data_IF_125831458544
#
_entry.id   IF_125831458544
#
_cell.length_a   1.000
_cell.length_b   1.000
_cell.length_c   1.000
_cell.angle_alpha   90.00
_cell.angle_beta   90.00
_cell.angle_gamma   90.00
#
_symmetry.space_group_name_H-M   'P 1'
#
loop_
_entity.id
_entity.type
_entity.pdbx_description
1 polymer ?
#
# COMPACT_ATOMS: atom_id res chain seq x y z
N UNK A 1 11.05 -20.60 4.23
CA UNK A 1 10.47 -18.94 4.61
C UNK A 1 11.54 -17.83 4.27
N UNK A 2 11.75 -16.90 4.04
CA UNK A 2 12.53 -15.73 4.03
C UNK A 2 12.18 -15.10 5.54
N UNK A 3 13.64 -15.06 6.04
CA UNK A 3 13.46 -14.19 7.26
C UNK A 3 12.91 -12.53 7.48
N UNK A 4 12.75 -12.03 8.36
CA UNK A 4 12.02 -10.50 8.11
C UNK A 4 13.60 -9.45 7.75
N UNK A 5 14.68 -9.50 7.80
CA UNK A 5 15.80 -9.26 7.05
C UNK A 5 15.77 -9.36 5.93
N UNK A 6 15.27 -10.60 5.03
CA UNK A 6 15.49 -10.84 3.65
C UNK A 6 13.76 -10.37 3.06
N UNK A 7 12.91 -9.61 3.92
CA UNK A 7 10.97 -9.31 3.48
C UNK A 7 12.04 -8.45 3.35
N UNK A 8 12.30 -7.47 4.19
CA UNK A 8 12.25 -5.72 4.46
C UNK A 8 13.05 -5.31 2.89
N UNK A 9 14.46 -6.17 2.79
CA UNK A 9 15.45 -6.10 1.97
C UNK A 9 14.56 -6.11 0.31
N UNK A 10 13.68 -7.39 0.15
CA UNK A 10 12.61 -7.94 -0.84
C UNK A 10 11.90 -6.04 -0.94
N UNK A 11 11.27 -6.15 -0.12
CA UNK A 11 10.34 -4.76 0.40
C UNK A 11 11.11 -3.28 -0.48
N UNK A 12 12.57 -3.25 0.38
CA UNK A 12 12.86 -1.95 -0.03
C UNK A 12 12.82 -2.04 -1.64
N UNK A 13 13.13 -2.96 -1.95
CA UNK A 13 13.73 -2.84 -3.35
C UNK A 13 12.37 -3.28 -4.57
N UNK A 14 11.58 -3.34 -3.71
CA UNK A 14 9.69 -3.01 -4.45
C UNK A 14 9.97 -1.47 -4.46
N UNK A 15 10.00 -0.65 -2.87
CA UNK A 15 9.81 0.52 -2.98
C UNK A 15 10.67 1.59 -4.22
N UNK A 16 12.17 0.85 -4.62
CA UNK A 16 12.93 1.57 -5.65
C UNK A 16 12.68 1.51 -6.82
N UNK A 17 11.79 0.40 -7.12
CA UNK A 17 11.49 0.21 -8.74
C UNK A 17 10.25 0.52 -9.05
N UNK A 18 9.12 0.84 -7.83
CA UNK A 18 7.94 1.31 -8.63
C UNK A 18 7.62 2.62 -8.71
N UNK A 19 8.18 3.28 -9.52
CA UNK A 19 8.20 4.33 -9.61
C UNK A 19 7.06 4.65 -10.83
N UNK A 20 6.31 5.92 -10.83
CA UNK A 20 5.48 6.46 -11.66
C UNK A 20 6.45 7.75 -12.21
N UNK A 21 5.63 7.50 -13.65
CA UNK A 21 6.25 9.19 -14.61
C UNK A 21 5.22 10.01 -14.25
N UNK A 22 3.80 9.97 -14.05
CA UNK A 22 2.86 10.34 -13.52
C UNK A 22 1.98 10.18 -12.56
N UNK A 23 1.77 10.70 -11.64
CA UNK A 23 0.44 10.42 -10.78
C UNK A 23 -1.01 11.97 -10.38
N UNK A 24 -2.11 10.86 -10.95
CA UNK A 24 -3.18 11.90 -10.84
C UNK A 24 -3.92 11.38 -10.48
N UNK A 25 -5.65 12.17 -9.51
CA UNK A 25 -6.23 11.77 -8.74
C UNK A 25 -6.98 10.78 -10.00
N UNK A 26 -7.26 10.61 -11.19
CA UNK A 26 -7.80 9.47 -11.99
C UNK A 26 -7.08 7.99 -11.61
N UNK A 27 -5.41 8.06 -11.56
CA UNK A 27 -4.64 7.21 -11.70
C UNK A 27 -5.13 5.83 -9.94
N UNK A 28 -5.15 7.34 -8.95
CA UNK A 28 -5.54 7.17 -7.75
C UNK A 28 -6.82 6.17 -7.67
N UNK A 29 -8.07 7.03 -8.57
CA UNK A 29 -9.02 5.79 -8.84
C UNK A 29 -9.11 5.02 -9.39
N UNK A 30 -8.31 4.49 -10.23
CA UNK A 30 -8.36 3.54 -11.07
C UNK A 30 -7.18 2.29 -10.34
N UNK A 31 -6.22 3.16 -9.80
CA UNK A 31 -5.37 2.29 -8.35
C UNK A 31 -6.57 1.32 -7.76
N UNK A 32 -7.12 2.14 -7.60
CA UNK A 32 -8.34 2.06 -5.93
C UNK A 32 -9.23 0.60 -6.71
N UNK A 33 -9.79 1.22 -7.60
CA UNK A 33 -10.99 -0.11 -8.28
C UNK A 33 -9.98 -0.97 -8.55
N UNK A 34 -8.42 -1.20 -8.45
CA UNK A 34 -7.83 -2.48 -9.64
C UNK A 34 -7.65 -3.12 -8.16
N UNK A 35 -7.23 -2.56 -7.12
CA UNK A 35 -7.06 -3.07 -5.57
C UNK A 35 -8.39 -3.71 -5.29
N UNK A 36 -9.58 -3.16 -5.20
CA UNK A 36 -10.83 -3.57 -4.87
C UNK A 36 -11.00 -4.81 -5.69
N UNK A 37 -10.79 -4.91 -6.96
CA UNK A 37 -11.04 -6.17 -8.29
C UNK A 37 -10.30 -7.03 -7.41
N UNK A 38 -9.18 -6.80 -7.34
CA UNK A 38 -8.37 -8.14 -7.20
C UNK A 38 -8.79 -9.29 -6.18
N UNK A 39 -8.94 -7.98 -4.75
CA UNK A 39 -8.93 -8.57 -3.56
C UNK A 39 -10.57 -9.55 -3.90
N UNK A 40 -11.63 -8.68 -4.84
CA UNK A 40 -12.96 -9.30 -4.55
C UNK A 40 -12.93 -10.81 -5.63
N UNK A 41 -11.72 -11.11 -6.14
CA UNK A 41 -11.40 -12.14 -6.83
C UNK A 41 -10.62 -12.96 -6.35
N UNK A 42 -10.18 -12.53 -4.66
CA UNK A 42 -9.07 -13.43 -3.87
C UNK A 42 -9.83 -14.49 -3.24
N UNK A 43 -9.23 -15.70 -2.51
CA UNK A 43 -10.02 -16.83 -1.91
C UNK A 43 -10.28 -16.15 -0.41
N UNK A 44 -9.81 -15.16 0.07
CA UNK A 44 -9.95 -14.37 1.06
C UNK A 44 -11.41 -13.37 1.42
N UNK A 45 -11.91 -13.02 0.19
CA UNK A 45 -13.18 -12.48 -0.22
C UNK A 45 -13.72 -13.71 -0.38
N UNK A 46 -13.35 -14.21 -0.88
CA UNK A 46 -14.74 -15.96 -1.19
C UNK A 46 -14.26 -16.48 0.43
N UNK A 47 -14.07 -16.88 1.32
CA UNK A 47 -14.19 -16.77 2.78
C UNK A 47 -15.11 -16.05 4.03
N UNK A 48 -15.50 -14.64 2.87
CA UNK A 48 -15.85 -13.45 4.05
C UNK A 48 -14.87 -12.76 4.60
N UNK A 49 -13.70 -12.77 3.81
CA UNK A 49 -13.23 -11.49 4.47
C UNK A 49 -13.49 -9.80 3.86
N UNK A 50 -13.31 -8.94 4.48
CA UNK A 50 -13.18 -8.00 3.76
C UNK A 50 -12.11 -7.07 3.65
N UNK A 51 -11.96 -5.78 3.60
CA UNK A 51 -11.20 -4.86 3.06
C UNK A 51 -11.26 -3.46 3.22
N UNK A 52 -10.62 -2.33 3.53
CA UNK A 52 -10.73 -1.37 3.39
C UNK A 52 -9.28 -0.86 2.43
N UNK A 53 -9.70 0.28 2.01
CA UNK A 53 -8.64 0.79 1.06
C UNK A 53 -9.03 2.49 0.76
N UNK A 54 -7.48 3.29 1.36
CA UNK A 54 -7.67 4.23 0.94
C UNK A 54 -6.22 4.69 0.39
N UNK A 55 -6.50 5.89 -0.33
CA UNK A 55 -5.50 6.56 -1.24
C UNK A 55 -5.79 8.17 -1.01
N UNK A 56 -4.41 8.58 -0.55
CA UNK A 56 -4.29 9.99 0.20
C UNK A 56 -2.60 10.72 -0.92
N UNK A 57 -2.90 11.81 -1.04
CA UNK A 57 -2.07 13.05 -1.38
C UNK A 57 -0.76 12.64 -0.22
N UNK A 58 0.24 13.06 -0.49
CA UNK A 58 1.15 13.54 0.69
C UNK A 58 0.49 14.45 1.67
N UNK A 59 -0.03 15.19 1.12
CA UNK A 59 -0.79 16.87 1.69
C UNK A 59 -2.00 16.27 2.68
N UNK A 60 -2.21 15.01 2.57
CA UNK A 60 -3.62 14.76 3.23
C UNK A 60 -4.95 15.21 2.54
N UNK A 61 -5.28 15.10 1.40
CA UNK A 61 -6.45 15.22 0.87
C UNK A 61 -6.27 13.71 0.34
N UNK A 62 -7.79 13.42 0.45
CA UNK A 62 -8.07 11.54 -0.17
C UNK A 62 -8.46 11.63 -1.44
N UNK A 63 -7.46 10.91 -2.32
CA UNK A 63 -8.21 10.46 -3.40
C UNK A 63 -8.93 9.88 -3.51
N UNK A 64 -8.86 8.87 -2.82
CA UNK A 64 -10.21 7.28 -3.10
C UNK A 64 -10.13 6.76 -1.37
N UNK A 65 -11.65 5.81 -1.31
CA UNK A 65 -11.67 5.39 -0.27
C UNK A 65 -12.94 4.57 -0.32
N UNK A 66 -12.19 3.30 -0.07
CA UNK A 66 -13.44 2.10 -0.60
C UNK A 66 -13.30 0.92 0.64
N UNK A 67 -14.82 0.61 0.91
CA UNK A 67 -14.94 -0.78 1.86
C UNK A 67 -15.26 -1.90 1.01
N UNK A 68 -14.81 -2.63 1.04
CA UNK A 68 -14.93 -4.20 0.03
C UNK A 68 -15.11 -5.32 0.99
N UNK A 69 -16.32 -5.74 0.93
CA UNK A 69 -16.78 -6.74 1.45
C UNK A 69 -18.78 -7.39 1.07
N UNK A 70 -18.95 -7.96 1.84
CA UNK A 70 -20.39 -8.89 0.90
C UNK A 70 -21.23 -8.39 2.51
N UNK A 71 -22.45 -8.26 3.11
CA UNK A 71 -23.03 -8.58 4.32
C UNK A 71 -22.34 -9.26 5.09
N UNK A 72 -21.80 -9.32 6.64
CA UNK A 72 -20.99 -9.52 7.29
C UNK A 72 -19.78 -10.20 6.92
N UNK A 73 -19.30 -9.23 6.41
CA UNK A 73 -17.96 -9.43 5.85
C UNK A 73 -16.75 -9.18 7.33
N UNK A 74 -16.12 -9.98 7.55
CA UNK A 74 -14.78 -9.96 8.74
C UNK A 74 -13.98 -9.10 8.35
N UNK A 75 -13.56 -8.20 9.09
CA UNK A 75 -12.08 -7.57 8.82
C UNK A 75 -12.73 -5.94 8.10
N UNK A 76 -13.88 -5.88 8.61
CA UNK A 76 -14.41 -4.09 8.08
C UNK A 76 -14.76 -3.94 9.20
N UNK A 77 -14.48 -2.84 10.16
CA UNK A 77 -14.64 -2.00 11.23
C UNK A 77 -14.02 -0.59 11.37
N UNK A 78 -14.42 -0.07 12.26
CA UNK A 78 -14.16 1.53 12.26
C UNK A 78 -12.54 1.12 12.62
N UNK A 79 -12.38 0.50 13.76
CA UNK A 79 -10.55 -0.20 13.84
C UNK A 79 -9.72 0.00 12.84
N UNK A 80 -10.53 -1.16 11.54
CA UNK A 80 -9.79 -1.34 10.32
C UNK A 80 -9.66 0.09 10.04
N UNK A 81 -10.55 0.85 9.70
CA UNK A 81 -10.59 2.28 9.21
C UNK A 81 -9.57 3.03 9.63
N UNK A 82 -9.39 2.93 11.40
CA UNK A 82 -8.29 3.29 12.16
C UNK A 82 -6.83 3.06 11.75
N UNK A 83 -6.90 1.66 11.49
CA UNK A 83 -5.82 1.12 11.26
C UNK A 83 -5.27 1.43 10.09
N UNK A 84 -6.18 1.90 8.50
CA UNK A 84 -5.54 2.41 7.37
C UNK A 84 -4.49 3.98 7.92
N UNK A 85 -5.43 4.18 8.84
CA UNK A 85 -4.94 6.00 8.89
C UNK A 85 -3.67 5.96 9.45
N UNK A 86 -3.57 5.07 10.42
CA UNK A 86 -2.48 4.94 11.49
C UNK A 86 -1.09 4.24 10.41
N UNK A 87 -1.53 3.11 9.35
CA UNK A 87 -0.67 2.91 8.35
C UNK A 87 0.03 4.16 7.49
N UNK A 88 -0.99 5.04 6.77
CA UNK A 88 -0.19 6.11 6.28
C UNK A 88 0.40 6.91 7.08
N UNK A 89 0.33 7.05 8.37
CA UNK A 89 0.91 8.21 9.24
C UNK A 89 2.31 7.55 9.11
N UNK A 90 2.74 6.00 9.00
CA UNK A 90 4.56 5.11 9.43
C UNK A 90 5.08 5.72 7.80
N UNK A 91 3.81 5.76 6.85
CA UNK A 91 4.09 5.98 5.54
C UNK A 91 4.83 7.22 5.85
N UNK A 92 4.19 8.43 5.71
CA UNK A 92 4.33 9.56 6.02
C UNK A 92 5.48 10.39 7.09
N UNK A 93 5.83 9.40 7.92
CA UNK A 93 6.53 9.50 9.21
C UNK A 93 8.31 8.96 8.38
N UNK A 94 8.25 7.71 7.85
CA UNK A 94 9.44 6.78 7.68
C UNK A 94 9.77 6.90 5.71
N UNK A 95 8.54 7.70 5.62
CA UNK A 95 9.05 7.67 3.30
C UNK A 95 9.10 5.83 3.27
N UNK A 96 8.62 4.92 4.07
CA UNK A 96 9.02 3.40 3.28
C UNK A 96 7.44 3.01 3.70
N UNK A 97 7.67 1.81 3.14
CA UNK A 97 5.94 1.32 3.06
C UNK A 97 5.86 0.82 4.61
N UNK A 98 4.64 0.37 5.45
CA UNK A 98 3.92 0.21 6.60
C UNK A 98 4.98 -1.48 6.65
N UNK A 99 4.83 -2.21 5.65
CA UNK A 99 5.45 -3.43 5.96
C UNK A 99 6.89 -3.55 6.15
N UNK A 100 7.65 -2.95 4.99
CA UNK A 100 9.01 -2.44 5.37
C UNK A 100 9.50 -1.98 6.89
N UNK A 101 8.66 -1.22 7.32
CA UNK A 101 9.48 -0.29 8.91
C UNK A 101 8.53 -1.83 9.54
N UNK A 102 7.94 -2.78 9.56
CA UNK A 102 7.12 -3.86 10.15
C UNK A 102 8.48 -4.95 10.52
N UNK A 103 8.76 -5.49 9.23
CA UNK A 103 9.49 -6.25 9.36
C UNK A 103 10.89 -5.53 9.28
N UNK A 104 11.43 -4.65 9.16
CA UNK A 104 13.03 -4.17 9.61
C UNK A 104 12.61 -4.38 11.39
N UNK A 105 12.00 -3.84 11.68
CA UNK A 105 11.49 -3.47 13.33
C UNK A 105 11.57 -5.26 13.74
N UNK A 106 11.31 -6.18 13.19
CA UNK A 106 10.95 -7.65 13.84
C UNK A 106 12.40 -8.25 13.60
N UNK A 107 13.15 -7.88 11.93
CA UNK A 107 14.47 -8.52 12.22
C UNK A 107 15.45 -7.80 13.11
N UNK A 108 15.13 -6.50 13.72
CA UNK A 108 16.41 -6.15 14.90
C UNK A 108 15.59 -6.36 16.22
N UNK A 109 14.74 -6.93 16.08
CA UNK A 109 13.89 -7.13 17.73
C UNK A 109 13.70 -6.14 18.40
N UNK A 110 13.38 -5.12 18.05
CA UNK A 110 12.48 -4.18 18.34
C UNK A 110 11.31 -3.83 18.61
N UNK A 111 10.37 -2.99 19.38
CA UNK A 111 9.43 -2.57 19.91
C UNK A 111 8.87 -1.45 18.89
N UNK A 112 8.04 -1.17 18.64
CA UNK A 112 7.03 0.21 17.87
C UNK A 112 7.69 1.01 18.73
N UNK A 113 8.05 1.09 20.42
CA UNK A 113 8.05 2.62 20.74
C UNK A 113 9.61 2.72 21.01
N UNK A 114 10.59 1.95 20.92
CA UNK A 114 11.70 2.05 20.42
C UNK A 114 12.22 2.11 18.50
N UNK A 115 11.82 2.19 17.67
CA UNK A 115 11.22 2.63 17.06
C UNK A 115 10.80 4.20 16.42
N UNK A 116 10.38 4.41 17.54
CA UNK A 116 9.36 6.33 17.95
C UNK A 116 8.41 5.73 16.99
N UNK A 117 7.46 4.81 16.76
CA UNK A 117 6.59 4.82 16.22
C UNK A 117 5.27 4.12 17.08
N UNK A 118 5.17 5.50 17.93
CA UNK A 118 4.05 4.87 19.03
C UNK A 118 2.50 4.42 18.83
N UNK A 119 2.09 2.87 19.06
CA UNK A 119 0.55 2.85 19.01
C UNK A 119 -0.14 3.72 20.38
N UNK A 120 -1.36 4.44 19.71
CA UNK A 120 -2.73 3.41 18.40
C UNK A 120 -2.22 4.78 17.29
N UNK A 121 -1.45 5.75 17.54
CA UNK A 121 -0.93 6.77 16.16
C UNK A 121 -0.97 6.14 15.29
N UNK A 122 0.39 4.90 15.45
CA UNK A 122 0.96 4.65 14.12
C UNK A 122 0.49 2.91 14.06
N UNK A 123 0.10 2.80 13.00
CA UNK A 123 -0.71 1.31 12.96
C UNK A 123 0.52 0.33 12.05
N UNK A 124 1.88 -0.33 13.13
CA UNK A 124 2.52 -1.33 11.76
C UNK A 124 2.20 -2.93 11.07
N UNK A 125 1.19 -2.21 10.56
CA UNK A 125 0.60 -3.49 10.01
C UNK A 125 0.45 -3.44 8.36
N UNK A 126 1.55 -4.21 7.84
CA UNK A 126 1.02 -4.39 5.93
C UNK A 126 0.12 -3.75 5.19
N UNK A 127 0.72 -3.48 4.18
CA UNK A 127 -0.52 -3.07 3.19
C UNK A 127 -0.75 -1.49 3.04
N UNK A 128 0.49 -0.52 3.22
CA UNK A 128 0.30 0.87 3.19
C UNK A 128 1.58 0.79 1.82
N UNK A 129 1.58 1.57 1.48
CA UNK A 129 2.94 1.55 0.28
C UNK A 129 2.92 3.11 -0.33
N UNK A 130 4.68 3.55 0.04
CA UNK A 130 4.49 5.12 -1.03
C UNK A 130 4.29 5.36 -2.23
N UNK A 131 3.38 6.08 -2.75
CA UNK A 131 3.59 6.78 -4.40
C UNK A 131 4.83 7.31 -4.56
N UNK A 132 5.82 7.20 -5.40
CA UNK A 132 7.05 7.83 -5.52
C UNK A 132 6.99 8.01 -7.56
N UNK A 133 7.41 9.65 -7.38
CA UNK A 133 7.73 9.70 -9.04
C UNK A 133 8.98 9.52 -9.20
N UNK A 134 9.18 8.79 -10.29
CA UNK A 134 10.56 8.91 -11.01
C UNK A 134 11.63 9.55 -11.07
N UNK A 135 11.11 11.44 -10.87
CA UNK A 135 11.61 12.40 -10.94
C UNK A 135 12.06 13.16 -9.81
N UNK A 136 11.22 12.52 -8.34
CA UNK A 136 10.92 13.14 -7.09
C UNK A 136 12.09 12.17 -6.14
N UNK A 137 13.01 12.99 -5.42
CA UNK A 137 14.03 12.28 -4.40
C UNK A 137 13.41 12.82 -3.11
N UNK A 138 12.09 14.17 -2.67
CA UNK A 138 12.17 14.43 -1.65
C UNK A 138 11.58 13.23 -0.59
N UNK A 139 10.08 13.16 -1.13
CA UNK A 139 9.23 13.11 -0.42
C UNK A 139 8.31 11.65 -1.65
N UNK A 140 7.33 10.85 -1.74
CA UNK A 140 6.39 10.46 -2.12
C UNK A 140 5.11 11.07 -2.13
N UNK A 141 4.22 11.48 -3.18
CA UNK A 141 3.59 12.51 -3.68
C UNK A 141 2.17 11.84 -3.34
N UNK A 142 1.80 10.64 -2.77
CA UNK A 142 0.54 10.13 -2.30
C UNK A 142 0.83 8.54 -1.74
N UNK A 143 -0.14 8.04 -0.86
CA UNK A 143 -0.09 7.00 -0.24
C UNK A 143 -1.14 5.84 -0.66
N UNK A 144 -0.95 4.75 -0.93
CA UNK A 144 -1.86 3.61 -1.16
C UNK A 144 -2.02 2.52 0.25
N UNK A 145 -3.14 2.64 0.80
CA UNK A 145 -3.14 2.20 1.88
C UNK A 145 -4.30 0.75 1.66
N UNK A 146 -4.02 -0.57 1.72
CA UNK A 146 -5.60 -1.01 2.42
C UNK A 146 -4.86 -2.22 3.54
N UNK A 147 -6.08 -2.82 4.26
CA UNK A 147 -5.97 -3.72 5.25
C UNK A 147 -7.39 -4.64 5.52
N UNK A 148 -6.83 -5.33 5.62
CA UNK A 148 -8.00 -6.68 5.69
C UNK A 148 -7.42 -7.72 6.86
N UNK A 149 -6.60 -7.55 7.72
CA UNK A 149 -5.92 -8.01 8.70
C UNK A 149 -4.99 -8.67 8.34
N UNK A 150 -4.47 -8.89 7.93
CA UNK A 150 -3.11 -9.40 6.99
C UNK A 150 -1.95 -8.97 6.50
N UNK A 151 -1.60 -8.86 7.22
CA UNK A 151 -0.30 -7.83 7.32
C UNK A 151 0.41 -8.74 5.60
N UNK A 152 1.31 -9.32 5.32
CA UNK A 152 1.36 -10.63 4.42
C UNK A 152 0.64 -9.96 3.31
N UNK A 153 -0.36 -10.15 2.99
CA UNK A 153 -1.66 -10.45 1.84
C UNK A 153 -1.69 -9.32 1.62
N UNK A 154 -2.12 -8.03 2.45
CA UNK A 154 -2.49 -6.65 2.07
C UNK A 154 -1.52 -6.21 1.69
N UNK A 155 -0.14 -5.69 1.84
CA UNK A 155 1.48 -5.64 1.05
C UNK A 155 1.30 -6.57 -0.06
N UNK A 156 0.85 -7.56 -0.67
CA UNK A 156 1.53 -8.06 -1.63
C UNK A 156 0.27 -8.19 -2.39
N UNK A 157 -0.70 -7.34 -2.37
CA UNK A 157 -1.82 -7.03 -2.79
C UNK A 157 -1.52 -5.69 -3.61
N UNK A 158 -1.78 -4.80 -2.59
CA UNK A 158 -1.06 -3.42 -2.90
C UNK A 158 -0.35 -3.35 -3.65
N UNK A 159 1.00 -3.85 -3.82
CA UNK A 159 2.41 -3.97 -4.23
C UNK A 159 1.92 -4.45 -5.76
N UNK A 160 1.18 -5.52 -5.57
CA UNK A 160 1.37 -6.52 -6.74
C UNK A 160 -0.03 -6.00 -7.65
N UNK A 161 -0.45 -4.86 -7.51
CA UNK A 161 -1.28 -4.03 -8.42
C UNK A 161 -0.66 -2.92 -8.80
N UNK A 162 0.18 -2.29 -7.69
CA UNK A 162 1.29 -0.77 -8.44
C UNK A 162 1.86 -1.55 -9.32
N UNK A 163 2.60 -2.49 -9.45
CA UNK A 163 3.52 -3.19 -10.29
C UNK A 163 2.64 -3.40 -11.84
N UNK A 164 1.60 -4.28 -11.79
CA UNK A 164 0.79 -4.33 -12.78
C UNK A 164 0.06 -3.13 -13.84
N UNK A 165 -0.10 -2.20 -12.53
CA UNK A 165 -0.54 -0.76 -13.26
C UNK A 165 0.56 -0.01 -13.56
N UNK A 166 1.68 -0.14 -13.34
CA UNK A 166 3.17 0.30 -13.83
C UNK A 166 3.73 -0.24 -14.98
N UNK A 167 3.49 -1.36 -15.31
CA UNK A 167 3.42 -1.93 -16.37
C UNK A 167 2.53 -1.59 -17.78
N UNK A 168 1.48 -1.68 -17.50
CA UNK A 168 0.47 -1.62 -18.78
C UNK A 168 0.80 0.10 -18.57
N UNK A 169 1.42 0.98 -17.62
CA UNK A 169 1.62 2.61 -18.19
C UNK A 169 2.58 2.16 -19.23
N UNK A 170 3.62 1.76 -18.70
CA UNK A 170 5.13 1.81 -19.78
C UNK A 170 4.82 1.17 -21.24
N UNK A 171 3.78 -0.36 -21.45
CA UNK A 171 3.22 -0.32 -22.12
C UNK A 171 2.51 -0.02 -23.59
N UNK A 172 1.38 1.08 -22.45
CA UNK A 172 0.46 2.31 -23.54
C UNK A 172 1.42 3.27 -23.79
N UNK A 173 2.84 4.21 -23.44
CA UNK A 173 3.49 5.20 -23.39
C UNK A 173 4.20 4.52 -24.72
N UNK A 174 4.92 3.26 -24.64
CA UNK A 174 5.44 2.68 -25.99
C UNK A 174 4.78 2.80 -27.08
N UNK A 175 3.41 2.19 -27.14
CA UNK A 175 2.70 2.05 -28.55
C UNK A 175 2.15 3.91 -29.01
N UNK A 176 2.88 4.35 -28.14
CA UNK A 176 1.67 5.48 -28.78
C UNK A 176 3.50 6.51 -29.51
N UNK A 177 4.59 6.07 -28.88
CA UNK A 177 5.77 6.36 -29.37
C UNK A 177 5.89 5.87 -30.56
N UNK A 178 5.34 4.70 -31.03
CA UNK A 178 5.61 4.53 -32.55
C UNK A 178 4.77 5.03 -33.37
N UNK A 179 3.64 5.66 -33.09
CA UNK A 179 2.51 5.91 -33.81
C UNK A 179 2.63 7.29 -34.51
N UNK A 180 3.41 8.38 -33.74
CA UNK A 180 4.18 9.41 -34.18
C UNK A 180 5.38 9.46 -35.07
#
# INVERSE_FOLDING_TARGET
MPSDAELANQTLGEEANLRFGLFTSNDAVTLGLSIRKRFRASSRHAKGKGLVIKIESAGGHTLFACTVGDNDATGVSMDAWLAVEGMIKVVKRTGHSSYYVERGMLAIGKTQKQMGIPFPEFRLNGGAFPIWLQNSSICPIAIVAAYGASTQEDHNLVVGVVRDYLAKQHSSNGAESIAG
#
